data_IF_159080794434
#
_entry.id   IF_159080794434
#
_cell.length_a   1.000
_cell.length_b   1.000
_cell.length_c   1.000
_cell.angle_alpha   90.00
_cell.angle_beta   90.00
_cell.angle_gamma   90.00
#
_symmetry.space_group_name_H-M   'P 1'
#
loop_
_entity.id
_entity.type
_entity.pdbx_description
1 polymer ?
#
# COMPACT_ATOMS: atom_id res chain seq x y z
N UNK A 1 9.87 -3.01 -11.25
CA UNK A 1 10.40 -2.38 -10.29
C UNK A 1 11.32 -2.93 -9.03
N UNK A 2 12.86 -2.61 -9.38
CA UNK A 2 14.04 -3.25 -8.15
C UNK A 2 13.77 -2.20 -6.91
N UNK A 3 13.86 -2.69 -6.04
CA UNK A 3 13.43 -2.57 -4.83
C UNK A 3 14.08 -1.11 -4.05
N UNK A 4 13.50 -0.35 -3.61
CA UNK A 4 13.93 1.08 -2.86
C UNK A 4 15.09 0.29 -1.67
N UNK A 5 16.85 0.82 -1.92
CA UNK A 5 17.74 -0.13 -0.94
C UNK A 5 17.48 0.50 0.77
N UNK A 6 16.05 0.49 1.23
CA UNK A 6 16.34 1.88 2.29
C UNK A 6 14.91 0.89 3.25
N UNK A 7 15.65 0.64 4.81
CA UNK A 7 14.70 -0.25 5.98
C UNK A 7 14.60 1.28 6.57
N UNK A 8 13.16 0.68 6.80
CA UNK A 8 12.70 1.56 8.34
C UNK A 8 12.66 0.47 9.50
N UNK A 9 12.95 1.13 10.43
CA UNK A 9 12.79 -0.02 11.68
C UNK A 9 12.05 0.73 13.09
N UNK A 10 11.37 0.10 13.88
CA UNK A 10 10.67 1.00 14.78
C UNK A 10 9.55 1.46 14.48
N UNK A 11 8.71 1.85 15.14
CA UNK A 11 7.27 2.89 14.65
C UNK A 11 7.31 4.01 14.51
N UNK A 12 8.29 4.50 15.15
CA UNK A 12 8.41 6.64 15.50
C UNK A 12 9.09 6.39 13.41
N UNK A 13 9.83 5.21 13.39
CA UNK A 13 10.84 5.63 12.07
C UNK A 13 9.75 5.54 10.87
N UNK A 14 9.04 4.19 11.12
CA UNK A 14 7.94 3.96 9.84
C UNK A 14 6.50 5.04 10.20
N UNK A 15 6.33 5.50 11.26
CA UNK A 15 5.55 6.78 10.86
C UNK A 15 5.83 8.00 10.39
N UNK A 16 6.69 8.12 10.39
CA UNK A 16 7.44 9.30 10.04
C UNK A 16 7.40 9.02 8.77
N UNK A 17 8.15 7.85 8.05
CA UNK A 17 8.13 7.90 6.48
C UNK A 17 6.72 7.47 5.67
N UNK A 18 5.61 6.99 6.51
CA UNK A 18 4.67 7.39 5.70
C UNK A 18 4.01 8.73 5.88
N UNK A 19 4.18 9.74 6.95
CA UNK A 19 3.34 10.70 7.08
C UNK A 19 3.82 11.67 5.96
N UNK A 20 5.16 11.71 5.77
CA UNK A 20 6.48 12.30 4.93
C UNK A 20 5.82 11.91 3.71
N UNK A 21 6.20 10.72 3.03
CA UNK A 21 6.18 10.02 2.04
C UNK A 21 5.14 9.34 1.46
N UNK A 22 4.02 8.64 2.24
CA UNK A 22 3.15 7.93 1.50
C UNK A 22 1.72 8.56 1.52
N UNK A 23 1.32 8.62 2.75
CA UNK A 23 0.06 9.81 3.04
C UNK A 23 -0.45 10.93 1.50
N UNK A 24 -1.40 10.86 1.56
CA UNK A 24 -2.19 12.35 0.57
C UNK A 24 -2.95 12.76 1.27
N UNK A 25 -3.89 13.81 0.82
CA UNK A 25 -4.71 14.58 1.80
C UNK A 25 -5.77 13.70 1.72
N UNK A 26 -6.95 13.60 3.04
CA UNK A 26 -7.34 12.98 2.58
C UNK A 26 -9.21 12.62 1.89
N UNK A 27 -9.01 11.69 1.72
CA UNK A 27 -10.36 11.75 0.06
C UNK A 27 -9.60 11.10 -0.68
N UNK A 28 -8.28 11.46 -1.05
CA UNK A 28 -7.70 11.26 -2.41
C UNK A 28 -7.02 9.76 -2.14
N UNK A 29 -7.30 8.96 -1.14
CA UNK A 29 -6.83 7.61 -1.05
C UNK A 29 -7.97 6.60 -0.75
N UNK A 30 -8.17 5.58 -1.35
CA UNK A 30 -8.69 4.68 -0.55
C UNK A 30 -7.90 2.96 -0.44
N UNK A 31 -7.94 2.41 0.25
CA UNK A 31 -7.23 0.98 0.70
C UNK A 31 -8.56 0.23 0.89
N UNK A 32 -8.57 -1.16 -0.12
CA UNK A 32 -9.14 -1.81 -0.31
C UNK A 32 -8.80 -3.44 0.35
N UNK A 33 -9.37 -3.80 1.00
CA UNK A 33 -8.90 -5.17 1.61
C UNK A 33 -8.76 -6.50 0.35
N UNK A 34 -7.50 -6.87 0.69
CA UNK A 34 -7.37 -8.22 -0.33
C UNK A 34 -6.20 -9.44 0.41
N UNK A 35 -6.09 -10.13 -0.03
CA UNK A 35 -4.51 -10.75 0.57
C UNK A 35 -3.93 -11.75 -0.83
N UNK A 36 -2.80 -11.21 -0.38
CA UNK A 36 -1.21 -12.17 -0.88
C UNK A 36 -0.61 -13.22 -0.44
N UNK A 37 -0.28 -14.34 -1.21
CA UNK A 37 0.00 -15.79 -0.72
C UNK A 37 0.14 -15.87 0.77
N UNK A 38 -1.18 -15.98 1.24
CA UNK A 38 -2.60 -16.39 2.38
C UNK A 38 -1.84 -15.12 2.88
N UNK A 39 -1.39 -14.14 3.44
CA UNK A 39 -1.11 -13.04 4.18
C UNK A 39 -2.65 -11.91 4.14
N UNK A 40 -2.48 -11.34 5.05
CA UNK A 40 -3.59 -9.95 4.52
C UNK A 40 -2.97 -8.89 4.14
N UNK A 41 -3.52 -8.24 2.82
CA UNK A 41 -2.78 -7.52 2.17
C UNK A 41 -4.38 -6.25 2.28
N UNK A 42 -3.42 -5.06 1.70
CA UNK A 42 -4.68 -3.70 0.93
C UNK A 42 -4.21 -2.96 -0.08
N UNK A 43 -4.37 -2.98 -1.38
CA UNK A 43 -4.95 -2.43 -2.46
C UNK A 43 -5.12 -1.36 -2.01
N UNK A 44 -4.02 -0.29 -2.58
CA UNK A 44 -4.06 1.37 -2.45
C UNK A 44 -4.30 2.31 -3.99
N UNK A 45 -5.65 2.70 -3.43
CA UNK A 45 -5.83 3.49 -4.96
C UNK A 45 -6.04 4.88 -4.58
N UNK A 46 -5.26 5.66 -5.46
CA UNK A 46 -5.12 7.40 -5.20
C UNK A 46 -5.55 8.03 -6.53
N UNK A 47 -6.34 9.35 -6.05
CA UNK A 47 -7.34 10.04 -7.16
C UNK A 47 -6.55 11.00 -8.10
N UNK A 48 -6.50 10.69 -9.52
CA UNK A 48 -5.69 11.72 -10.11
C UNK A 48 -5.87 13.04 -10.11
N UNK A 49 -5.58 13.92 -11.36
CA UNK A 49 -6.51 15.17 -11.71
C UNK A 49 -7.60 15.33 -12.06
N UNK A 50 -8.26 13.64 -13.04
CA UNK A 50 -9.16 13.86 -13.04
C UNK A 50 -10.78 12.99 -12.34
N UNK A 51 -10.08 13.51 -11.09
CA UNK A 51 -10.89 12.89 -9.48
C UNK A 51 -11.07 11.28 -9.87
N UNK A 52 -10.61 10.70 -10.90
CA UNK A 52 -10.43 9.16 -10.84
C UNK A 52 -9.72 8.45 -9.74
N UNK A 53 -10.02 7.38 -8.92
CA UNK A 53 -9.34 6.49 -8.35
C UNK A 53 -8.50 5.61 -9.26
N UNK A 54 -7.18 5.67 -8.90
CA UNK A 54 -6.56 4.92 -10.03
C UNK A 54 -5.53 3.95 -9.08
N UNK A 55 -5.46 2.54 -9.13
CA UNK A 55 -4.48 1.76 -8.90
C UNK A 55 -3.26 2.14 -9.11
N UNK A 56 -2.29 2.39 -7.32
CA UNK A 56 -1.21 2.87 -7.32
C UNK A 56 -0.43 1.23 -6.86
N UNK A 57 -0.58 1.07 -5.77
CA UNK A 57 0.15 -0.11 -4.98
C UNK A 57 -0.60 -1.68 -4.38
N UNK A 58 0.18 -2.56 -3.99
CA UNK A 58 -0.46 -3.27 -2.90
C UNK A 58 0.38 -3.64 -1.17
N UNK A 59 -0.15 -3.65 -0.46
CA UNK A 59 0.67 -3.19 0.73
C UNK A 59 0.44 -4.57 1.62
N UNK A 60 1.34 -5.44 2.07
CA UNK A 60 1.45 -6.59 2.41
C UNK A 60 1.37 -6.99 3.41
N UNK A 61 0.94 -7.32 4.28
CA UNK A 61 1.23 -6.99 6.23
C UNK A 61 1.33 -8.20 6.86
N UNK A 62 2.55 -8.31 7.51
CA UNK A 62 2.71 -9.17 8.07
C UNK A 62 2.42 -9.36 9.45
N UNK A 63 1.61 -9.75 10.08
CA UNK A 63 1.30 -10.23 11.17
C UNK A 63 2.35 -10.69 12.39
N UNK A 64 2.37 -9.82 13.54
CA UNK A 64 2.80 -10.26 14.40
C UNK A 64 2.23 -10.64 15.98
N UNK A 65 3.04 -11.08 17.37
CA UNK A 65 1.74 -10.75 18.49
C UNK A 65 1.16 -10.00 18.94
N UNK A 66 1.17 -9.08 18.75
CA UNK A 66 0.21 -7.75 19.22
C UNK A 66 -0.03 -6.37 18.02
N UNK A 67 0.48 -6.86 16.89
CA UNK A 67 0.37 -5.58 15.90
C UNK A 67 0.71 -6.13 14.49
N UNK A 68 0.73 -5.38 13.69
CA UNK A 68 2.00 -5.55 12.23
C UNK A 68 3.36 -5.26 13.01
N UNK A 69 3.92 -6.82 12.30
CA UNK A 69 5.48 -7.19 12.59
C UNK A 69 6.09 -6.41 11.20
N UNK A 70 5.77 -6.41 10.12
CA UNK A 70 6.18 -5.70 9.12
C UNK A 70 5.15 -5.30 8.00
N UNK A 71 5.55 -4.32 6.88
CA UNK A 71 4.42 -4.08 5.96
C UNK A 71 5.50 -3.97 4.86
N UNK A 72 5.12 -4.70 3.81
CA UNK A 72 5.97 -4.43 2.36
C UNK A 72 4.78 -3.84 1.00
N UNK A 73 5.47 -3.13 0.49
CA UNK A 73 4.48 -2.24 -0.39
C UNK A 73 5.21 -2.56 -1.57
N UNK A 74 4.50 -3.07 -2.33
CA UNK A 74 4.46 -3.06 -4.25
C UNK A 74 3.87 -1.93 -5.37
N UNK A 75 4.94 -0.94 -5.67
CA UNK A 75 3.98 0.04 -6.50
C UNK A 75 4.11 -0.43 -7.37
N UNK A 76 3.52 -1.05 -8.13
CA UNK A 76 3.28 -1.55 -8.94
C UNK A 76 1.35 -1.91 -9.83
N UNK A 77 1.07 -1.03 -10.00
CA UNK A 77 -0.66 -1.02 -10.27
C UNK A 77 -0.83 -1.96 -11.59
N UNK A 78 -0.10 -2.59 -12.24
CA UNK A 78 -0.47 -4.05 -13.05
C UNK A 78 -0.37 -5.32 -12.29
N UNK A 79 -0.13 -5.46 -10.95
CA UNK A 79 -0.27 -6.31 -10.02
C UNK A 79 -1.94 -6.45 -9.82
N UNK A 80 -2.60 -4.91 -10.26
CA UNK A 80 -4.06 -5.27 -9.40
C UNK A 80 -4.99 -6.77 -10.20
N UNK A 81 -4.81 -6.84 -11.31
CA UNK A 81 -5.33 -7.96 -12.44
C UNK A 81 -4.95 -8.85 -11.56
N UNK A 82 -3.35 -8.99 -11.32
CA UNK A 82 -3.68 -10.63 -10.11
C UNK A 82 -4.37 -10.86 -9.41
N UNK A 83 -4.90 -9.71 -8.78
CA UNK A 83 -6.17 -9.61 -7.66
C UNK A 83 -7.41 -9.52 -7.89
N UNK A 84 -7.67 -9.64 -8.84
CA UNK A 84 -8.72 -9.38 -9.86
C UNK A 84 -10.13 -8.05 -9.19
N UNK A 85 -8.73 -7.06 -8.94
CA UNK A 85 -9.27 -5.89 -8.54
C UNK A 85 -8.75 -4.85 -10.21
N UNK A 86 -10.14 -3.74 -10.39
CA UNK A 86 -9.77 -2.81 -11.80
C UNK A 86 -8.87 -2.22 -11.40
N UNK A 87 -8.52 -1.34 -12.71
CA UNK A 87 -6.94 -0.63 -12.98
C UNK A 87 -8.00 0.53 -12.16
N UNK A 88 -9.05 1.38 -11.83
CA UNK A 88 -9.49 2.58 -11.71
C UNK A 88 -10.36 2.26 -11.00
N UNK A 89 -11.11 2.85 -9.96
CA UNK A 89 -12.39 2.72 -9.25
C UNK A 89 -13.03 4.34 -9.05
#
# INVERSE_FOLDING_TARGET
MPPVPVWFTGRDAVLRFLAVRAYTRAGDLAMVPTAANGQPAAAEYRRGDDNVMRAHSVHVLTPGATGIAAMTVFLDPSLFSSFGLPSTR
#
